data_IF_887840173328
#
_entry.id   IF_887840173328
#
_cell.length_a   1.000
_cell.length_b   1.000
_cell.length_c   1.000
_cell.angle_alpha   90.00
_cell.angle_beta   90.00
_cell.angle_gamma   90.00
#
_symmetry.space_group_name_H-M   'P 1'
#
loop_
_entity.id
_entity.type
_entity.pdbx_description
1 polymer ?
#
# COMPACT_ATOMS: atom_id res chain seq x y z
N UNK A 1 -15.99 -36.97 30.82
CA UNK A 1 -16.15 -36.93 29.26
C UNK A 1 -16.08 -35.22 29.12
N UNK A 2 -15.82 -35.13 27.87
CA UNK A 2 -15.84 -33.52 27.14
C UNK A 2 -17.14 -33.26 26.78
N UNK A 3 -17.86 -32.15 26.45
CA UNK A 3 -16.93 -31.35 25.80
C UNK A 3 -17.74 -29.62 26.47
N UNK A 4 -16.67 -28.77 26.45
CA UNK A 4 -16.63 -27.21 26.70
C UNK A 4 -16.86 -26.64 25.21
N UNK A 5 -17.53 -25.71 24.28
CA UNK A 5 -17.70 -25.46 23.30
C UNK A 5 -17.08 -24.15 23.37
N UNK A 6 -16.32 -24.10 22.00
CA UNK A 6 -15.83 -22.39 21.28
C UNK A 6 -16.71 -21.20 21.88
N UNK A 7 -16.11 -20.10 22.05
CA UNK A 7 -15.76 -18.63 21.44
C UNK A 7 -14.15 -18.20 21.44
N UNK A 8 -13.53 -18.55 20.75
CA UNK A 8 -12.58 -17.77 20.19
C UNK A 8 -13.37 -16.54 19.91
N UNK A 9 -13.14 -15.05 20.56
CA UNK A 9 -13.61 -14.23 20.41
C UNK A 9 -12.54 -12.66 19.70
N UNK A 10 -12.47 -12.85 18.48
CA UNK A 10 -11.01 -12.09 18.16
C UNK A 10 -10.36 -10.81 19.06
N UNK A 11 -9.03 -11.07 19.30
CA UNK A 11 -7.93 -9.63 18.92
C UNK A 11 -8.58 -8.54 18.25
N UNK A 12 -8.24 -7.66 19.19
CA UNK A 12 -8.03 -6.20 19.02
C UNK A 12 -8.13 -5.28 17.91
N UNK A 13 -8.88 -4.09 18.29
CA UNK A 13 -8.84 -3.12 17.61
C UNK A 13 -8.12 -1.75 18.99
N UNK A 14 -7.04 -1.97 18.86
CA UNK A 14 -5.70 -1.29 19.34
C UNK A 14 -5.77 0.30 18.45
N UNK A 15 -6.54 1.20 18.20
CA UNK A 15 -6.56 2.33 17.00
C UNK A 15 -5.20 2.96 18.10
N UNK A 16 -4.00 2.40 17.06
CA UNK A 16 -2.67 2.91 17.11
C UNK A 16 -2.22 4.40 16.29
N UNK A 17 -3.23 5.33 16.86
CA UNK A 17 -2.89 6.68 16.35
C UNK A 17 -1.85 7.22 16.97
N UNK A 18 -0.98 6.87 16.05
CA UNK A 18 0.42 7.51 15.84
C UNK A 18 1.36 6.75 15.00
N UNK A 19 1.61 6.90 13.89
CA UNK A 19 2.96 7.58 13.40
C UNK A 19 3.54 8.04 12.88
N UNK A 20 3.51 9.96 12.35
CA UNK A 20 4.35 10.71 11.75
C UNK A 20 6.06 10.39 12.08
N UNK A 21 6.24 8.83 11.64
CA UNK A 21 7.57 9.30 11.61
C UNK A 21 8.25 10.20 10.58
N UNK A 22 8.91 10.93 10.88
CA UNK A 22 9.13 11.49 9.62
C UNK A 22 10.42 11.00 8.45
N UNK A 23 10.06 10.06 7.46
CA UNK A 23 9.94 9.09 6.65
C UNK A 23 10.88 10.25 5.07
N UNK A 24 11.11 11.68 5.07
CA UNK A 24 11.40 12.53 4.46
C UNK A 24 12.90 12.91 4.13
N UNK A 25 13.43 12.16 3.30
CA UNK A 25 14.70 12.49 3.00
C UNK A 25 14.94 13.72 1.59
N UNK A 26 15.59 14.75 1.54
CA UNK A 26 15.69 16.13 0.66
C UNK A 26 14.86 15.55 -0.84
N UNK A 27 15.32 13.97 -0.72
CA UNK A 27 15.17 13.85 -2.59
C UNK A 27 13.86 12.75 -2.44
N UNK A 28 13.30 12.77 -1.33
CA UNK A 28 11.76 11.67 -1.19
C UNK A 28 11.31 10.82 -0.18
N UNK A 29 11.35 9.26 -0.28
CA UNK A 29 10.80 8.53 0.89
C UNK A 29 12.09 7.66 0.71
N UNK A 30 11.94 7.99 2.42
CA UNK A 30 13.48 6.72 2.58
C UNK A 30 12.56 5.46 2.73
N UNK A 31 12.86 4.84 1.88
CA UNK A 31 12.74 3.44 1.28
C UNK A 31 13.04 1.95 2.45
N UNK A 32 14.53 2.35 2.82
CA UNK A 32 15.46 1.88 3.83
C UNK A 32 14.86 2.05 5.28
N UNK A 33 14.36 2.72 5.40
CA UNK A 33 14.24 3.24 6.59
C UNK A 33 12.85 2.72 7.18
N UNK A 34 11.76 2.69 6.02
CA UNK A 34 10.49 2.14 5.93
C UNK A 34 10.77 0.66 5.89
N UNK A 35 11.57 -0.09 4.82
CA UNK A 35 11.28 -1.28 5.15
C UNK A 35 11.82 -2.09 6.75
N UNK A 36 12.65 -1.07 7.58
CA UNK A 36 13.03 -1.21 9.16
C UNK A 36 11.79 -1.06 10.08
N UNK A 37 10.88 -0.46 9.64
CA UNK A 37 9.82 0.13 10.54
C UNK A 37 8.96 -1.50 10.72
N UNK A 38 7.62 -0.60 11.82
CA UNK A 38 6.91 -2.00 12.09
C UNK A 38 5.59 -1.87 11.45
N UNK A 39 5.16 -1.09 10.53
CA UNK A 39 4.66 -0.77 9.58
C UNK A 39 4.60 -1.73 8.48
N UNK A 40 5.66 -1.82 7.82
CA UNK A 40 6.24 -2.71 6.54
C UNK A 40 5.45 -4.17 6.73
N UNK A 41 5.41 -4.94 7.28
CA UNK A 41 4.50 -6.09 6.81
C UNK A 41 3.37 -6.17 6.99
N UNK A 42 3.06 -4.79 7.56
CA UNK A 42 1.26 -4.95 7.17
C UNK A 42 0.97 -4.22 6.51
N UNK A 43 1.81 -3.28 5.48
CA UNK A 43 1.44 -2.79 4.68
C UNK A 43 2.17 -3.30 3.05
N UNK A 44 2.85 -4.64 3.44
CA UNK A 44 3.26 -5.35 2.44
C UNK A 44 2.44 -6.72 2.45
N UNK A 45 1.44 -6.69 3.13
CA UNK A 45 0.44 -7.98 3.37
C UNK A 45 -0.30 -7.48 2.56
N UNK A 46 -1.19 -6.09 2.87
CA UNK A 46 -2.00 -5.46 2.20
C UNK A 46 -1.77 -5.16 0.79
N UNK A 47 -0.60 -5.15 0.07
CA UNK A 47 0.09 -4.85 -1.14
C UNK A 47 -0.33 -6.01 -2.10
N UNK A 48 0.23 -7.61 -0.90
CA UNK A 48 -0.24 -8.80 -1.71
C UNK A 48 -0.50 -9.02 -2.66
N UNK A 49 -2.10 -8.34 -3.19
CA UNK A 49 -2.98 -8.66 -4.34
C UNK A 49 -2.81 -7.66 -5.65
N UNK A 50 -1.77 -7.20 -5.41
CA UNK A 50 -1.08 -5.98 -6.38
C UNK A 50 -0.34 -6.86 -7.26
N UNK A 51 0.31 -8.02 -6.84
CA UNK A 51 1.10 -8.87 -7.34
C UNK A 51 0.91 -9.34 -8.80
N UNK A 52 1.37 -8.82 -9.98
CA UNK A 52 0.88 -9.45 -11.30
C UNK A 52 0.91 -11.20 -11.18
N UNK A 53 1.10 -11.93 -10.25
CA UNK A 53 0.55 -13.35 -10.32
C UNK A 53 -0.69 -13.26 -9.96
N UNK A 54 -1.39 -12.67 -9.24
CA UNK A 54 -2.91 -12.42 -9.08
C UNK A 54 -3.33 -11.29 -10.07
N UNK A 55 -3.53 -11.01 -10.60
CA UNK A 55 -3.88 -9.98 -11.30
C UNK A 55 -5.57 -10.56 -12.08
N UNK A 56 -5.71 -12.03 -12.26
CA UNK A 56 -6.97 -12.42 -12.66
C UNK A 56 -8.13 -12.10 -11.67
N UNK A 57 -7.54 -11.63 -10.40
CA UNK A 57 -8.51 -11.68 -9.02
C UNK A 57 -8.70 -10.42 -9.17
N UNK A 58 -7.93 -9.53 -8.98
CA UNK A 58 -8.17 -8.10 -8.91
C UNK A 58 -9.27 -7.39 -10.13
N UNK A 59 -10.28 -6.94 -9.53
CA UNK A 59 -10.60 -6.11 -10.12
C UNK A 59 -10.61 -4.32 -9.59
N UNK A 60 -10.92 -3.56 -10.56
CA UNK A 60 -10.24 -2.11 -10.36
C UNK A 60 -10.60 -1.70 -9.27
N UNK A 61 -12.29 -2.07 -9.02
CA UNK A 61 -12.48 -1.62 -7.39
C UNK A 61 -11.83 -2.35 -6.18
N UNK A 62 -11.53 -3.64 -5.98
CA UNK A 62 -10.72 -4.21 -5.37
C UNK A 62 -8.96 -3.31 -5.25
N UNK A 63 -8.87 -2.82 -6.53
CA UNK A 63 -7.44 -2.12 -6.70
C UNK A 63 -7.69 -0.87 -6.05
N UNK A 64 -8.44 -0.10 -6.56
CA UNK A 64 -8.94 1.22 -5.46
C UNK A 64 -8.94 0.98 -3.97
N UNK A 65 -9.67 -0.10 -3.40
CA UNK A 65 -9.26 0.22 -1.77
C UNK A 65 -8.26 -0.83 -1.23
N UNK A 66 -7.57 -1.40 -1.91
CA UNK A 66 -6.07 -2.05 -1.49
C UNK A 66 -5.23 -0.77 -1.49
N UNK A 67 -5.13 0.02 -3.07
CA UNK A 67 -4.56 1.66 -2.84
C UNK A 67 -4.71 2.54 -1.45
N UNK A 68 -6.06 2.83 -1.49
CA UNK A 68 -6.57 3.53 -0.61
C UNK A 68 -6.08 2.79 0.84
N UNK A 69 -5.70 1.74 1.38
CA UNK A 69 -5.44 0.83 2.59
C UNK A 69 -3.72 0.93 2.56
N UNK A 70 -3.09 0.99 1.61
CA UNK A 70 -1.78 1.35 1.46
C UNK A 70 -1.41 2.60 1.45
N UNK A 71 -2.35 3.55 1.19
CA UNK A 71 -2.31 4.88 1.55
C UNK A 71 -2.26 5.75 2.98
N UNK A 72 -2.84 4.94 3.91
CA UNK A 72 -2.99 4.85 5.52
C UNK A 72 -2.15 4.70 5.64
N UNK A 73 -1.38 4.24 5.63
CA UNK A 73 0.32 2.80 6.31
C UNK A 73 1.60 3.55 5.73
N UNK A 74 1.13 4.27 4.15
CA UNK A 74 2.24 4.93 3.61
C UNK A 74 2.61 6.27 4.67
N UNK A 75 4.20 6.16 4.17
CA UNK A 75 4.65 7.41 4.84
C UNK A 75 4.60 8.51 3.68
N UNK A 76 4.57 9.91 4.46
CA UNK A 76 4.18 11.33 4.05
C UNK A 76 4.65 11.25 2.72
N UNK A 77 5.55 10.95 2.40
CA UNK A 77 6.64 11.81 1.09
C UNK A 77 5.76 10.66 0.16
N UNK A 78 5.06 9.61 0.05
CA UNK A 78 4.01 9.16 -1.08
C UNK A 78 2.58 8.82 -0.90
N UNK A 79 2.38 9.85 0.04
CA UNK A 79 0.86 10.01 0.28
C UNK A 79 0.20 10.30 -0.67
N UNK A 80 0.88 11.68 -1.39
CA UNK A 80 -0.02 12.31 -2.18
C UNK A 80 0.31 11.46 -3.38
N UNK A 81 0.79 10.42 -3.82
CA UNK A 81 0.85 9.67 -5.39
C UNK A 81 0.08 8.74 -5.11
N UNK A 82 -0.50 8.00 -3.92
CA UNK A 82 -1.29 7.96 -3.54
C UNK A 82 -2.83 8.11 -3.79
N UNK A 83 -3.01 9.11 -2.72
CA UNK A 83 -3.99 10.08 -3.09
C UNK A 83 -4.46 10.14 -4.86
N UNK A 84 -3.09 10.89 -5.54
CA UNK A 84 -3.29 11.07 -7.25
C UNK A 84 -3.87 9.74 -7.74
N UNK A 85 -3.26 8.44 -7.41
CA UNK A 85 -4.12 6.85 -7.72
C UNK A 85 -5.52 6.95 -7.25
N UNK A 86 -5.67 7.07 -6.54
CA UNK A 86 -7.03 7.25 -5.62
C UNK A 86 -8.35 7.92 -6.63
N UNK A 87 -7.83 9.26 -6.62
CA UNK A 87 -8.58 10.21 -7.47
C UNK A 87 -8.79 10.08 -8.90
N UNK A 88 -7.46 9.37 -9.44
CA UNK A 88 -7.61 8.93 -11.14
C UNK A 88 -8.49 7.57 -10.77
N UNK A 89 -8.69 6.76 -10.13
CA UNK A 89 -9.90 5.68 -9.99
C UNK A 89 -11.12 6.01 -10.00
N UNK A 90 -11.61 6.78 -9.01
CA UNK A 90 -12.82 7.39 -8.58
C UNK A 90 -12.90 8.37 -9.98
N UNK A 91 -12.71 9.33 -10.37
CA UNK A 91 -12.60 10.23 -11.63
C UNK A 91 -11.57 10.14 -12.88
N UNK A 92 -11.35 9.19 -13.12
CA UNK A 92 -10.31 9.75 -14.76
C UNK A 92 -10.53 10.52 -15.60
N UNK A 93 -9.86 11.46 -15.61
CA UNK A 93 -10.06 12.70 -16.82
C UNK A 93 -8.85 12.88 -17.46
N UNK A 94 -8.64 13.09 -19.16
CA UNK A 94 -7.55 13.38 -19.77
C UNK A 94 -6.57 14.38 -19.09
N UNK A 95 -7.23 15.08 -18.50
CA UNK A 95 -5.65 16.31 -18.06
C UNK A 95 -4.64 15.85 -16.97
N UNK A 96 -5.43 14.84 -16.40
CA UNK A 96 -4.63 14.27 -15.04
C UNK A 96 -4.08 12.38 -15.77
N UNK A 97 -4.07 12.44 -16.96
CA UNK A 97 -3.58 10.72 -17.00
C UNK A 97 -1.64 11.18 -17.20
N UNK A 98 -1.46 12.29 -17.56
CA UNK A 98 -0.11 11.98 -17.61
C UNK A 98 0.80 12.27 -15.74
N UNK A 99 0.14 13.19 -14.80
CA UNK A 99 0.54 13.21 -13.57
C UNK A 99 0.22 12.05 -12.66
N UNK A 100 -1.26 11.26 -12.92
CA UNK A 100 -1.27 10.11 -12.31
C UNK A 100 -0.41 8.65 -13.05
N UNK A 101 0.18 8.84 -14.21
CA UNK A 101 1.06 7.60 -14.58
C UNK A 101 2.30 8.17 -13.96
N UNK A 102 2.74 9.44 -13.74
CA UNK A 102 3.95 9.64 -12.61
C UNK A 102 3.95 9.05 -11.44
N UNK A 103 2.78 9.13 -10.74
CA UNK A 103 2.53 8.30 -9.69
C UNK A 103 2.00 7.43 -9.66
N UNK A 104 1.47 6.49 -9.94
CA UNK A 104 1.45 5.21 -10.46
C UNK A 104 2.97 4.40 -10.64
N UNK A 105 4.26 4.97 -11.15
CA UNK A 105 5.38 4.45 -11.58
C UNK A 105 5.97 4.60 -9.65
N UNK A 106 5.77 5.61 -9.35
CA UNK A 106 6.44 6.30 -7.92
C UNK A 106 6.17 5.14 -7.01
N UNK A 107 4.68 4.75 -7.10
CA UNK A 107 4.07 3.42 -5.65
C UNK A 107 4.58 2.69 -6.21
N UNK A 108 4.47 2.36 -7.93
CA UNK A 108 4.73 0.80 -7.70
C UNK A 108 6.54 0.57 -7.48
N UNK A 109 7.17 1.40 -7.81
CA UNK A 109 8.48 1.99 -7.11
C UNK A 109 8.89 1.54 -5.80
N UNK A 110 7.76 2.29 -5.09
CA UNK A 110 7.77 2.14 -3.47
C UNK A 110 7.26 1.05 -2.95
N UNK A 111 6.56 0.14 -3.48
CA UNK A 111 6.31 -1.11 -2.87
C UNK A 111 6.81 -2.34 -3.61
N UNK A 112 7.45 -2.26 -4.44
CA UNK A 112 8.17 -3.47 -4.98
C UNK A 112 9.52 -2.90 -4.44
N UNK A 113 10.20 -2.28 -3.88
CA UNK A 113 11.49 -1.62 -3.11
C UNK A 113 11.50 -2.16 -1.52
N UNK A 114 9.71 -2.10 -1.08
CA UNK A 114 9.20 -2.08 0.44
C UNK A 114 9.09 -3.74 0.79
N UNK A 115 8.76 -4.20 -0.76
CA UNK A 115 8.06 -5.92 -0.86
C UNK A 115 8.67 -6.81 -1.46
N UNK A 116 9.76 -7.43 -0.93
CA UNK A 116 10.64 -8.09 -1.82
C UNK A 116 9.88 -9.51 -2.72
N UNK A 117 8.52 -10.11 -2.08
CA UNK A 117 7.71 -10.97 -2.86
C UNK A 117 6.40 -9.99 -3.72
N UNK A 118 6.69 -8.53 -3.68
CA UNK A 118 5.50 -7.90 -4.57
C UNK A 118 5.95 -7.58 -5.73
N UNK A 119 5.42 -8.04 -7.21
CA UNK A 119 6.08 -7.92 -8.41
C UNK A 119 4.93 -6.96 -8.97
N UNK A 120 4.80 -5.62 -9.36
CA UNK A 120 3.30 -5.02 -10.06
C UNK A 120 3.81 -4.63 -11.74
N UNK A 121 5.16 -4.90 -12.01
CA UNK A 121 5.55 -4.18 -13.17
C UNK A 121 7.07 -4.73 -13.38
N UNK A 122 7.50 -4.54 -12.68
CA UNK A 122 9.02 -4.21 -12.86
C UNK A 122 9.64 -3.19 -12.51
N UNK A 123 9.58 -2.71 -11.80
CA UNK A 123 10.87 -1.60 -11.40
C UNK A 123 12.15 -2.39 -10.60
N UNK A 124 12.47 -3.91 -10.72
CA UNK A 124 13.85 -4.64 -10.72
C UNK A 124 14.73 -3.68 -11.38
N UNK A 125 15.66 -2.85 -11.02
CA UNK A 125 15.93 -1.65 -11.88
C UNK A 125 17.43 -1.79 -10.81
#
# INVERSE_FOLDING_TARGET
>A
MSKIWWIAGCVAVAVVAAFAAVWANADGVDVDAFRKSAEQPAFCKAAAPLDLSHTDELTPHKREHIVEELSEMAPEGIVEDFEALKEWYEHPTEERRDSTKDASVRVGQFIERSCDDVNIGGIRT
#
